data_IF_483471315667
#
_entry.id   IF_483471315667
#
_cell.length_a   1.000
_cell.length_b   1.000
_cell.length_c   1.000
_cell.angle_alpha   90.00
_cell.angle_beta   90.00
_cell.angle_gamma   90.00
#
_symmetry.space_group_name_H-M   'P 1'
#
loop_
_entity.id
_entity.type
_entity.pdbx_description
1 polymer ?
#
# COMPACT_ATOMS: atom_id res chain seq x y z
N UNK A 1 75.20 29.11 12.49
CA UNK A 1 75.72 30.28 11.36
C UNK A 1 75.54 29.54 9.98
N UNK A 2 75.46 29.78 8.78
CA UNK A 2 75.84 29.76 7.53
C UNK A 2 75.55 27.74 7.44
N UNK A 3 75.01 27.77 6.05
CA UNK A 3 73.83 28.33 5.16
C UNK A 3 73.72 26.37 4.67
N UNK A 4 72.60 26.79 3.64
CA UNK A 4 72.40 26.04 1.88
C UNK A 4 70.71 25.67 1.45
N UNK A 5 70.28 26.66 0.80
CA UNK A 5 69.56 26.66 -0.19
C UNK A 5 69.47 26.43 -1.52
N UNK A 6 68.39 25.67 -1.84
CA UNK A 6 68.20 24.89 -3.09
C UNK A 6 68.71 25.65 -4.12
N UNK A 7 69.06 25.00 -5.17
CA UNK A 7 69.14 24.66 -7.02
C UNK A 7 68.07 23.88 -7.27
N UNK A 8 67.55 23.50 -8.46
CA UNK A 8 67.30 24.32 -9.77
C UNK A 8 66.16 24.09 -10.22
N UNK A 9 65.61 24.56 -11.26
CA UNK A 9 65.66 24.71 -12.86
C UNK A 9 64.57 23.92 -13.16
N UNK A 10 63.77 23.64 -14.59
CA UNK A 10 63.77 24.70 -15.80
C UNK A 10 62.42 25.04 -16.37
N UNK A 11 62.98 25.94 -17.42
CA UNK A 11 62.47 26.14 -18.64
C UNK A 11 61.09 25.99 -19.28
N UNK A 12 60.69 26.88 -19.55
CA UNK A 12 59.02 26.76 -20.68
C UNK A 12 59.13 26.77 -22.09
N UNK A 13 58.69 25.89 -22.77
CA UNK A 13 58.22 26.62 -24.24
C UNK A 13 56.16 25.97 -24.74
N UNK A 14 56.09 27.03 -25.04
CA UNK A 14 54.44 26.79 -25.94
C UNK A 14 54.47 25.70 -26.74
N UNK A 15 53.30 25.07 -26.81
CA UNK A 15 52.26 24.77 -27.78
C UNK A 15 50.94 24.63 -27.43
N UNK A 16 49.48 25.06 -28.09
CA UNK A 16 49.05 24.99 -29.06
C UNK A 16 47.82 24.54 -28.80
N UNK A 17 46.85 25.98 -29.48
CA UNK A 17 45.08 26.12 -29.32
C UNK A 17 44.52 25.01 -30.12
N UNK A 18 43.97 23.84 -28.81
CA UNK A 18 42.37 23.02 -29.89
C UNK A 18 41.32 23.82 -29.32
N UNK A 19 40.55 24.38 -29.88
CA UNK A 19 38.90 24.92 -29.56
C UNK A 19 38.33 23.86 -30.43
N UNK A 20 37.70 22.61 -29.57
CA UNK A 20 37.11 22.03 -30.35
C UNK A 20 35.44 22.43 -29.78
N UNK A 21 35.22 22.75 -31.19
CA UNK A 21 33.94 23.23 -31.52
C UNK A 21 32.84 21.90 -31.73
N UNK A 22 32.13 21.87 -31.07
CA UNK A 22 31.00 20.82 -30.79
C UNK A 22 29.96 21.85 -31.96
N UNK A 23 30.07 21.32 -32.98
CA UNK A 23 28.75 21.73 -34.31
C UNK A 23 27.56 20.72 -33.63
N UNK A 24 26.78 20.82 -32.57
CA UNK A 24 25.60 20.73 -32.70
C UNK A 24 24.70 21.07 -34.11
N UNK A 25 24.75 19.92 -34.69
CA UNK A 25 24.03 19.73 -36.13
C UNK A 25 22.50 20.04 -35.58
N UNK A 26 22.04 21.30 -35.24
CA UNK A 26 21.00 21.64 -35.77
C UNK A 26 20.17 21.02 -36.63
N UNK A 27 19.58 19.40 -36.73
CA UNK A 27 18.59 19.37 -37.91
C UNK A 27 17.70 19.98 -37.65
N UNK A 28 17.23 21.18 -38.70
CA UNK A 28 15.64 21.62 -38.47
C UNK A 28 14.16 20.74 -37.88
N UNK A 29 13.81 21.04 -37.16
CA UNK A 29 12.61 20.32 -37.10
C UNK A 29 11.63 20.20 -37.87
N UNK A 30 11.90 18.77 -38.45
CA UNK A 30 10.81 18.04 -38.93
C UNK A 30 9.79 17.24 -38.01
N UNK A 31 9.81 17.37 -36.65
CA UNK A 31 9.54 16.85 -35.42
C UNK A 31 8.13 17.63 -35.41
N UNK A 32 8.11 19.02 -36.06
CA UNK A 32 6.93 19.85 -35.33
C UNK A 32 5.36 19.88 -36.09
N UNK A 33 5.93 19.29 -37.41
CA UNK A 33 4.90 19.31 -38.70
C UNK A 33 4.07 17.76 -38.39
N UNK A 34 4.94 16.55 -38.35
CA UNK A 34 4.74 15.54 -37.36
C UNK A 34 4.13 15.13 -36.80
N UNK A 35 4.45 16.01 -35.74
CA UNK A 35 3.44 16.28 -34.52
C UNK A 35 2.45 16.39 -34.53
N UNK A 36 1.88 17.54 -35.47
CA UNK A 36 0.72 18.26 -35.77
C UNK A 36 -0.37 17.81 -36.42
N UNK A 37 0.34 16.58 -37.63
CA UNK A 37 -0.69 15.79 -38.34
C UNK A 37 -1.03 14.45 -37.82
N UNK A 38 -0.33 14.34 -36.61
CA UNK A 38 -0.75 12.61 -35.64
C UNK A 38 -1.87 13.57 -34.99
N UNK A 39 -1.69 14.78 -34.33
CA UNK A 39 -2.74 14.95 -33.58
C UNK A 39 -4.13 15.01 -34.17
N UNK A 40 -3.82 16.18 -35.19
CA UNK A 40 -5.46 16.42 -36.82
C UNK A 40 -5.89 14.96 -36.96
N UNK A 41 -4.83 13.91 -37.23
CA UNK A 41 -5.47 12.65 -37.31
C UNK A 41 -6.09 12.06 -35.88
N UNK A 42 -5.72 12.09 -35.18
CA UNK A 42 -6.26 11.22 -33.64
C UNK A 42 -7.62 11.61 -33.31
N UNK A 43 -7.77 13.00 -33.39
CA UNK A 43 -9.11 13.82 -33.39
C UNK A 43 -10.15 13.58 -34.62
N UNK A 44 -10.08 13.81 -35.75
CA UNK A 44 -10.52 13.12 -36.71
C UNK A 44 -11.29 11.87 -36.50
N UNK A 45 -10.12 10.57 -36.16
CA UNK A 45 -10.61 9.31 -35.81
C UNK A 45 -11.61 9.20 -34.31
N UNK A 46 -11.55 10.28 -33.49
CA UNK A 46 -12.15 10.17 -32.73
C UNK A 46 -13.33 11.26 -33.15
N UNK A 47 -13.94 11.76 -33.44
CA UNK A 47 -14.89 12.35 -34.00
C UNK A 47 -15.93 11.12 -34.96
N UNK A 48 -15.37 10.10 -35.26
CA UNK A 48 -15.66 9.09 -36.53
C UNK A 48 -16.11 8.08 -35.56
N UNK A 49 -15.43 7.82 -34.52
CA UNK A 49 -15.73 6.84 -33.40
C UNK A 49 -16.72 7.32 -32.21
N UNK A 50 -17.24 8.84 -32.13
CA UNK A 50 -18.23 9.13 -31.66
C UNK A 50 -19.55 8.88 -32.67
N UNK A 51 -19.67 9.52 -33.87
CA UNK A 51 -20.48 9.14 -34.66
C UNK A 51 -21.06 7.68 -34.64
N UNK A 52 -19.83 6.40 -34.97
CA UNK A 52 -20.54 5.36 -34.41
C UNK A 52 -21.43 5.35 -33.30
N UNK A 53 -20.93 5.52 -32.20
CA UNK A 53 -21.25 5.80 -30.61
C UNK A 53 -22.50 6.00 -30.30
N UNK A 54 -22.87 7.47 -31.22
CA UNK A 54 -23.89 8.36 -31.23
C UNK A 54 -25.33 7.27 -32.30
N UNK A 55 -24.90 6.55 -33.57
CA UNK A 55 -25.45 5.61 -34.52
C UNK A 55 -26.03 4.70 -33.65
N UNK A 56 -25.34 4.09 -32.79
CA UNK A 56 -25.41 2.60 -32.13
C UNK A 56 -26.70 3.01 -30.77
N UNK A 57 -26.17 4.26 -30.03
CA UNK A 57 -27.26 4.57 -28.61
C UNK A 57 -28.21 5.05 -29.26
N UNK A 58 -28.70 5.55 -30.19
CA UNK A 58 -30.22 5.83 -30.94
C UNK A 58 -30.68 5.11 -31.42
N UNK A 59 -30.69 3.82 -31.81
CA UNK A 59 -31.15 2.73 -32.34
C UNK A 59 -31.61 1.49 -31.58
N UNK A 60 -32.49 1.24 -31.06
CA UNK A 60 -32.97 0.36 -30.34
C UNK A 60 -32.57 -1.08 -31.23
N UNK A 61 -33.11 -1.12 -32.77
CA UNK A 61 -32.26 -2.34 -33.26
C UNK A 61 -31.37 -2.59 -33.68
N UNK A 62 -30.16 -1.42 -33.77
CA UNK A 62 -28.44 -2.11 -32.88
C UNK A 62 -28.16 -2.58 -31.70
N UNK A 63 -28.77 -1.87 -30.72
CA UNK A 63 -28.31 -2.17 -29.36
C UNK A 63 -28.62 -3.91 -29.18
N UNK A 64 -29.31 -4.79 -29.76
CA UNK A 64 -29.62 -5.99 -29.51
C UNK A 64 -28.29 -6.60 -29.83
N UNK A 65 -27.25 -6.31 -30.83
CA UNK A 65 -26.41 -7.04 -31.79
C UNK A 65 -25.39 -6.31 -30.88
N UNK A 66 -24.21 -7.75 -30.47
CA UNK A 66 -23.14 -7.11 -30.27
C UNK A 66 -22.09 -6.70 -30.86
N UNK A 67 -21.97 -7.17 -32.32
CA UNK A 67 -21.36 -6.52 -33.52
C UNK A 67 -21.19 -5.54 -33.62
N UNK A 68 -22.14 -4.35 -33.11
CA UNK A 68 -22.62 -3.11 -33.58
C UNK A 68 -21.82 -2.31 -32.45
N UNK A 69 -21.83 -2.73 -30.97
CA UNK A 69 -21.09 -2.23 -29.95
C UNK A 69 -19.67 -2.97 -30.09
N UNK A 70 -18.91 -3.68 -30.51
CA UNK A 70 -17.58 -4.18 -30.63
C UNK A 70 -16.70 -3.08 -31.61
N UNK A 71 -17.52 -3.09 -32.70
CA UNK A 71 -17.37 -2.24 -34.21
C UNK A 71 -16.75 -0.91 -33.50
N UNK A 72 -18.01 -0.15 -32.67
CA UNK A 72 -17.57 1.35 -32.53
C UNK A 72 -16.30 1.51 -31.05
N UNK A 73 -16.53 0.10 -30.00
CA UNK A 73 -15.57 -0.10 -28.96
C UNK A 73 -14.07 -0.17 -29.98
N UNK A 74 -14.12 -1.13 -30.86
CA UNK A 74 -12.74 -0.77 -31.60
C UNK A 74 -11.96 0.15 -32.25
N UNK A 75 -12.76 0.87 -32.91
CA UNK A 75 -12.42 2.07 -33.41
C UNK A 75 -12.34 2.98 -32.03
N UNK A 76 -12.30 3.17 -31.13
CA UNK A 76 -11.93 4.08 -29.75
C UNK A 76 -10.74 3.03 -29.23
N UNK A 77 -10.30 2.19 -29.43
CA UNK A 77 -9.18 1.50 -29.00
C UNK A 77 -7.79 1.38 -30.23
N UNK A 78 -8.37 1.03 -31.25
CA UNK A 78 -7.11 1.56 -32.72
C UNK A 78 -6.61 2.82 -32.01
N UNK A 79 -7.51 4.47 -31.59
CA UNK A 79 -7.22 5.56 -31.46
C UNK A 79 -6.16 5.50 -30.39
N UNK A 80 -6.25 4.90 -29.10
CA UNK A 80 -5.29 4.38 -28.72
C UNK A 80 -3.92 4.11 -28.29
N UNK A 81 -3.99 3.05 -29.36
CA UNK A 81 -3.17 2.34 -29.99
C UNK A 81 -2.42 3.11 -30.93
N UNK A 82 -3.02 3.49 -32.30
CA UNK A 82 -2.13 4.06 -33.05
C UNK A 82 -1.52 5.30 -32.57
N UNK A 83 -2.19 6.01 -31.51
CA UNK A 83 -1.74 7.58 -31.54
C UNK A 83 -1.51 7.79 -29.61
N UNK A 84 -0.96 6.82 -29.09
CA UNK A 84 -0.99 6.62 -27.80
C UNK A 84 -0.50 8.04 -26.93
N UNK A 85 0.20 9.12 -27.53
CA UNK A 85 0.82 10.51 -26.70
C UNK A 85 -0.15 11.25 -27.10
N UNK A 86 -1.48 11.06 -28.46
CA UNK A 86 -2.46 12.37 -28.04
C UNK A 86 -3.23 12.05 -26.90
N UNK A 87 -3.72 13.94 -26.87
CA UNK A 87 -4.72 14.05 -25.81
C UNK A 87 -6.18 13.40 -26.40
N UNK A 88 -6.21 12.65 -27.36
CA UNK A 88 -7.45 12.03 -27.72
C UNK A 88 -7.61 10.79 -26.96
N UNK A 89 -6.38 9.81 -26.88
CA UNK A 89 -6.06 8.68 -26.67
C UNK A 89 -6.39 7.93 -25.20
N UNK A 90 -6.84 9.02 -24.32
CA UNK A 90 -7.10 8.78 -22.81
C UNK A 90 -8.88 8.65 -22.64
N UNK A 91 -9.46 9.62 -24.17
CA UNK A 91 -10.62 9.82 -24.09
C UNK A 91 -11.28 8.68 -24.98
N UNK A 92 -10.91 8.34 -25.66
CA UNK A 92 -11.04 7.12 -26.61
C UNK A 92 -10.82 6.07 -25.46
N UNK A 93 -10.21 5.46 -24.81
CA UNK A 93 -9.65 4.22 -24.13
C UNK A 93 -11.40 4.25 -22.67
N UNK A 94 -11.59 5.83 -22.61
CA UNK A 94 -12.61 5.74 -21.39
C UNK A 94 -14.00 5.66 -22.10
N UNK A 95 -14.05 6.62 -22.88
CA UNK A 95 -15.39 6.06 -24.06
C UNK A 95 -15.70 4.46 -24.80
N UNK A 96 -14.82 3.61 -24.89
CA UNK A 96 -14.50 2.14 -25.33
C UNK A 96 -15.15 1.47 -23.79
N UNK A 97 -14.40 1.57 -22.95
CA UNK A 97 -14.96 1.05 -21.52
C UNK A 97 -16.31 1.91 -20.80
N UNK A 98 -16.62 2.55 -21.19
CA UNK A 98 -18.47 3.08 -21.11
C UNK A 98 -19.07 2.57 -22.13
N UNK A 99 -18.64 1.73 -23.39
CA UNK A 99 -19.34 1.13 -24.24
C UNK A 99 -19.24 -0.20 -23.77
N UNK A 100 -18.39 -0.44 -22.76
CA UNK A 100 -18.52 -2.38 -22.80
C UNK A 100 -19.15 -2.33 -21.40
N UNK A 101 -19.20 -1.25 -20.75
CA UNK A 101 -19.99 -1.21 -19.11
C UNK A 101 -21.45 -0.60 -19.24
N UNK A 102 -21.99 -0.12 -20.84
CA UNK A 102 -23.54 -0.11 -21.33
C UNK A 102 -23.92 -1.63 -21.76
N UNK A 103 -22.77 -2.23 -22.98
CA UNK A 103 -22.55 -3.55 -23.59
C UNK A 103 -23.26 -4.51 -22.59
N UNK A 104 -22.27 -4.53 -20.90
CA UNK A 104 -22.96 -5.60 -20.13
C UNK A 104 -24.10 -5.81 -19.84
N UNK A 105 -25.24 -4.16 -20.05
CA UNK A 105 -26.31 -4.30 -19.12
C UNK A 105 -27.15 -5.19 -20.25
N UNK A 106 -26.95 -5.47 -21.17
CA UNK A 106 -27.55 -6.12 -23.06
C UNK A 106 -26.91 -7.49 -22.54
N UNK A 107 -25.42 -7.56 -22.70
CA UNK A 107 -25.71 -8.83 -22.78
C UNK A 107 -25.39 -9.80 -21.50
N UNK A 108 -25.25 -9.31 -20.19
CA UNK A 108 -25.13 -9.84 -19.34
C UNK A 108 -23.43 -10.37 -19.02
N UNK A 109 -22.79 -10.17 -19.31
CA UNK A 109 -21.53 -10.89 -20.18
C UNK A 109 -20.71 -10.19 -19.12
N UNK A 110 -19.89 -11.31 -17.94
CA UNK A 110 -18.75 -10.73 -17.22
C UNK A 110 -17.77 -10.38 -17.66
N UNK A 111 -17.01 -10.58 -18.96
CA UNK A 111 -16.31 -10.40 -19.63
C UNK A 111 -15.80 -8.86 -19.91
N UNK A 112 -17.56 -8.34 -20.19
CA UNK A 112 -17.77 -6.92 -20.51
C UNK A 112 -17.19 -6.15 -19.80
N UNK A 113 -17.50 -6.54 -18.38
CA UNK A 113 -16.87 -5.51 -17.28
C UNK A 113 -15.53 -5.61 -17.20
N UNK A 114 -15.12 -6.54 -17.36
CA UNK A 114 -13.21 -6.93 -17.55
C UNK A 114 -12.84 -6.46 -18.15
N UNK A 115 -13.19 -6.50 -19.64
CA UNK A 115 -12.67 -5.19 -20.77
C UNK A 115 -13.07 -3.45 -20.35
N UNK A 116 -13.98 -3.21 -19.54
CA UNK A 116 -14.24 -2.40 -18.94
C UNK A 116 -13.20 -1.68 -18.52
N UNK A 117 -13.28 -2.76 -17.23
CA UNK A 117 -12.04 -2.40 -16.12
C UNK A 117 -10.94 -2.01 -17.01
N UNK A 118 -10.26 -3.14 -17.71
CA UNK A 118 -8.80 -2.93 -17.96
C UNK A 118 -8.54 -2.23 -18.71
N UNK A 119 -9.48 -0.86 -19.36
CA UNK A 119 -9.72 0.01 -20.05
C UNK A 119 -9.48 1.56 -18.94
N UNK A 120 -10.27 1.26 -18.14
CA UNK A 120 -10.22 2.45 -16.87
C UNK A 120 -8.90 2.52 -16.32
N UNK A 121 -8.77 1.25 -15.89
CA UNK A 121 -7.17 1.17 -15.31
C UNK A 121 -6.03 1.76 -16.28
N UNK A 122 -5.96 1.55 -17.58
CA UNK A 122 -5.14 1.90 -18.15
C UNK A 122 -5.23 3.17 -18.31
N UNK A 123 -6.14 4.11 -18.34
CA UNK A 123 -6.36 5.57 -18.47
C UNK A 123 -5.86 6.49 -16.92
N UNK A 124 -6.30 5.24 -15.64
CA UNK A 124 -5.58 6.03 -14.32
C UNK A 124 -4.27 5.32 -14.92
N UNK A 125 -3.55 4.47 -14.79
CA UNK A 125 -2.11 4.11 -15.02
C UNK A 125 -1.18 5.28 -15.88
N UNK A 126 -1.59 5.21 -16.91
CA UNK A 126 -0.97 6.09 -18.27
C UNK A 126 -1.06 7.19 -18.45
N UNK A 127 -2.18 8.02 -17.80
CA UNK A 127 -2.48 9.26 -17.91
C UNK A 127 -3.50 10.14 -16.79
N UNK A 128 -2.37 9.68 -15.64
CA UNK A 128 -2.84 10.28 -13.92
C UNK A 128 -3.35 11.71 -14.51
N UNK A 129 -2.53 12.67 -14.91
CA UNK A 129 -2.61 13.88 -15.20
C UNK A 129 -3.31 14.42 -16.01
N UNK A 130 -4.28 13.81 -17.00
CA UNK A 130 -5.93 14.14 -17.94
C UNK A 130 -6.88 13.79 -17.19
N UNK A 131 -7.92 15.08 -17.26
CA UNK A 131 -8.70 15.21 -16.95
C UNK A 131 -9.96 14.25 -17.08
N UNK A 132 -9.53 13.21 -17.28
CA UNK A 132 -10.64 11.73 -17.40
C UNK A 132 -10.09 10.64 -16.81
N UNK A 133 -9.01 11.16 -15.86
CA UNK A 133 -8.43 9.96 -15.61
C UNK A 133 -9.40 10.12 -13.81
N UNK A 134 -9.37 10.72 -13.11
CA UNK A 134 -10.71 10.77 -12.08
C UNK A 134 -11.96 10.02 -12.51
N UNK A 135 -12.89 10.66 -13.51
CA UNK A 135 -13.65 9.83 -14.40
C UNK A 135 -13.31 8.76 -14.42
N UNK A 136 -12.38 7.86 -15.29
CA UNK A 136 -12.07 6.21 -15.06
C UNK A 136 -12.19 6.04 -13.90
N UNK A 137 -11.29 6.38 -12.63
CA UNK A 137 -11.29 5.66 -11.52
C UNK A 137 -12.43 6.07 -10.48
N UNK A 138 -13.63 6.86 -11.08
CA UNK A 138 -14.80 6.55 -10.27
C UNK A 138 -15.70 5.66 -11.06
N UNK A 139 -15.51 5.43 -12.04
CA UNK A 139 -16.18 4.65 -13.33
C UNK A 139 -15.68 2.89 -12.47
N UNK A 140 -14.12 2.68 -12.07
CA UNK A 140 -14.67 1.82 -11.51
C UNK A 140 -14.85 1.30 -10.22
N UNK A 141 -14.95 2.21 -9.44
CA UNK A 141 -15.63 2.08 -8.22
C UNK A 141 -17.23 1.67 -8.17
N UNK A 142 -17.96 2.05 -9.08
CA UNK A 142 -18.98 1.93 -9.88
C UNK A 142 -19.40 1.04 -10.15
N UNK A 143 -18.64 0.12 -10.79
CA UNK A 143 -18.53 -0.98 -11.33
C UNK A 143 -18.48 -2.07 -10.53
N UNK A 144 -17.81 -1.91 -9.41
CA UNK A 144 -17.91 -2.47 -8.24
C UNK A 144 -18.85 -2.20 -7.19
N UNK A 145 -19.48 -1.42 -7.64
CA UNK A 145 -20.73 -1.19 -6.29
C UNK A 145 -21.76 -1.83 -6.86
N UNK A 146 -22.08 -1.39 -8.34
CA UNK A 146 -23.12 -1.48 -9.18
C UNK A 146 -23.58 -3.07 -9.05
N UNK A 147 -22.13 -4.12 -10.25
CA UNK A 147 -22.21 -5.04 -10.83
C UNK A 147 -21.71 -5.90 -10.26
N UNK A 148 -20.65 -5.86 -9.70
CA UNK A 148 -19.73 -6.59 -8.73
C UNK A 148 -20.25 -6.86 -7.80
N UNK A 149 -21.28 -5.98 -7.14
CA UNK A 149 -21.13 -5.99 -5.83
C UNK A 149 -20.36 -6.09 -4.36
N UNK A 150 -19.44 -5.56 -4.71
CA UNK A 150 -18.43 -5.34 -4.04
C UNK A 150 -17.95 -4.06 -3.37
N UNK A 151 -18.83 -4.05 -2.21
CA UNK A 151 -19.21 -2.74 -1.31
C UNK A 151 -17.60 -1.94 -1.11
N UNK A 152 -16.73 -3.01 -0.46
CA UNK A 152 -15.47 -3.14 0.26
C UNK A 152 -14.32 -2.16 -1.39
N UNK A 153 -14.29 -3.66 -2.46
CA UNK A 153 -13.52 -2.92 -3.14
C UNK A 153 -14.12 -1.48 -4.07
N UNK A 154 -15.31 -1.41 -3.98
CA UNK A 154 -15.75 -0.17 -4.54
C UNK A 154 -15.65 1.22 -3.56
N UNK A 155 -15.70 0.50 -2.15
CA UNK A 155 -14.73 1.89 -0.97
C UNK A 155 -13.45 2.34 -1.47
N UNK A 156 -12.66 1.13 -1.75
CA UNK A 156 -11.55 1.72 -2.03
C UNK A 156 -11.46 2.14 -3.30
N UNK A 157 -12.48 1.88 -4.61
CA UNK A 157 -11.48 2.66 -5.73
C UNK A 157 -12.63 4.29 -5.77
N UNK A 158 -13.00 4.25 -4.99
CA UNK A 158 -13.88 5.71 -4.97
C UNK A 158 -12.83 6.86 -3.77
N UNK A 159 -12.28 5.96 -2.96
CA UNK A 159 -11.29 6.45 -2.41
C UNK A 159 -9.92 6.77 -2.94
N UNK A 160 -9.76 5.89 -3.88
CA UNK A 160 -8.41 6.60 -4.31
C UNK A 160 -8.86 7.74 -5.24
N UNK A 161 -9.87 7.76 -6.02
CA UNK A 161 -10.38 9.26 -6.41
C UNK A 161 -10.37 10.14 -5.78
N UNK A 162 -10.67 10.32 -4.65
CA UNK A 162 -10.40 11.25 -3.91
C UNK A 162 -8.81 11.60 -3.21
N UNK A 163 -8.23 10.99 -2.97
CA UNK A 163 -7.07 11.03 -2.82
C UNK A 163 -6.07 11.31 -4.01
N UNK A 164 -6.25 10.48 -5.32
CA UNK A 164 -5.28 10.40 -6.33
C UNK A 164 -6.00 11.72 -6.96
N UNK A 165 -6.72 12.57 -7.23
CA UNK A 165 -7.34 13.15 -7.89
C UNK A 165 -8.06 14.67 -7.19
N UNK A 166 -7.29 15.05 -6.04
CA UNK A 166 -8.12 16.21 -5.39
C UNK A 166 -8.90 17.10 -5.99
N UNK A 167 -8.13 17.65 -7.23
CA UNK A 167 -8.82 18.52 -8.24
C UNK A 167 -9.77 18.20 -9.20
N UNK A 168 -10.29 16.70 -9.42
CA UNK A 168 -10.85 16.03 -9.88
C UNK A 168 -12.56 16.52 -9.78
N UNK A 169 -13.17 16.16 -10.87
CA UNK A 169 -14.77 17.05 -11.11
C UNK A 169 -15.41 15.97 -10.61
N UNK A 170 -15.02 14.85 -10.22
CA UNK A 170 -15.79 13.50 -9.75
C UNK A 170 -15.58 13.23 -7.98
N UNK A 171 -14.55 14.19 -7.31
CA UNK A 171 -14.48 13.85 -6.34
C UNK A 171 -15.50 14.33 -5.03
N UNK A 172 -16.16 15.45 -5.43
CA UNK A 172 -17.71 15.62 -4.21
C UNK A 172 -17.96 14.27 -4.82
N UNK A 173 -18.56 13.92 -6.04
CA UNK A 173 -19.38 12.45 -6.06
C UNK A 173 -18.56 11.10 -6.02
N UNK A 174 -17.53 11.11 -5.54
CA UNK A 174 -16.75 9.92 -5.06
C UNK A 174 -17.04 10.04 -2.87
N UNK A 175 -16.83 11.39 -2.48
CA UNK A 175 -16.88 11.44 -1.40
C UNK A 175 -18.43 10.99 -0.90
N UNK A 176 -19.64 11.55 -1.59
CA UNK A 176 -21.02 11.01 -1.65
C UNK A 176 -20.81 9.44 -1.52
N UNK A 177 -20.72 8.68 -2.35
CA UNK A 177 -20.36 7.41 -2.22
C UNK A 177 -19.70 6.92 -1.20
N UNK A 178 -18.60 7.39 -0.90
CA UNK A 178 -17.96 6.96 0.38
C UNK A 178 -18.61 7.20 1.95
N UNK A 179 -19.47 8.06 2.27
CA UNK A 179 -20.32 8.22 3.02
C UNK A 179 -21.20 7.48 2.92
N UNK A 180 -22.02 7.04 1.93
CA UNK A 180 -23.17 5.81 1.95
C UNK A 180 -22.16 4.45 2.14
N UNK A 181 -20.94 4.49 1.76
CA UNK A 181 -20.11 2.71 1.56
C UNK A 181 -19.82 2.64 3.28
N UNK A 182 -19.77 3.63 3.71
CA UNK A 182 -18.83 3.89 4.70
C UNK A 182 -20.13 2.82 6.03
N UNK A 183 -20.97 3.84 5.90
CA UNK A 183 -22.41 3.43 7.20
C UNK A 183 -23.03 1.71 6.49
N UNK A 184 -22.71 1.48 5.11
CA UNK A 184 -22.70 -0.38 4.96
C UNK A 184 -22.23 -1.08 5.21
N UNK A 185 -21.00 -0.84 4.78
CA UNK A 185 -20.01 -1.18 5.82
C UNK A 185 -19.80 -1.76 6.95
N UNK A 186 -19.69 -0.41 8.11
CA UNK A 186 -20.60 -0.86 9.61
C UNK A 186 -21.39 -1.33 10.19
N UNK A 187 -22.33 -1.68 9.29
CA UNK A 187 -23.49 -2.56 9.10
C UNK A 187 -23.24 -4.15 9.31
N UNK A 188 -22.58 -4.14 7.60
CA UNK A 188 -22.02 -5.41 7.77
C UNK A 188 -21.23 -5.92 8.64
N UNK A 189 -20.05 -5.58 8.95
CA UNK A 189 -19.19 -5.83 10.15
C UNK A 189 -19.94 -6.22 11.05
N UNK A 190 -20.75 -5.33 11.78
CA UNK A 190 -21.75 -5.50 12.95
C UNK A 190 -22.49 -6.71 12.74
N UNK A 191 -23.03 -7.13 11.83
CA UNK A 191 -23.88 -8.29 11.03
C UNK A 191 -22.99 -9.69 11.43
N UNK A 192 -21.91 -9.89 10.63
CA UNK A 192 -20.80 -10.60 10.84
C UNK A 192 -20.58 -11.16 11.93
N UNK A 193 -20.22 -10.23 12.83
CA UNK A 193 -19.90 -10.53 14.06
C UNK A 193 -21.03 -11.29 14.89
N UNK A 194 -22.43 -10.92 14.51
CA UNK A 194 -23.68 -11.59 15.11
C UNK A 194 -24.02 -13.04 14.26
N UNK A 195 -23.30 -13.49 13.22
CA UNK A 195 -23.69 -14.08 12.13
C UNK A 195 -23.28 -15.25 11.90
N UNK A 196 -21.66 -15.14 12.23
CA UNK A 196 -20.55 -16.48 12.07
C UNK A 196 -20.68 -17.95 11.93
N UNK A 197 -21.52 -18.24 11.44
CA UNK A 197 -22.00 -20.12 11.07
C UNK A 197 -22.40 -19.98 9.67
N UNK A 198 -21.49 -20.51 9.14
CA UNK A 198 -21.89 -21.20 7.41
C UNK A 198 -21.44 -20.46 6.22
N UNK A 199 -20.77 -20.43 5.23
CA UNK A 199 -21.16 -20.38 4.06
C UNK A 199 -19.63 -21.13 3.32
N UNK A 200 -20.44 -22.08 1.95
CA UNK A 200 -19.46 -22.73 1.26
C UNK A 200 -18.05 -22.56 0.55
N UNK A 201 -17.74 -23.93 -0.12
CA UNK A 201 -16.04 -23.29 -0.34
C UNK A 201 -15.94 -23.00 -1.64
N UNK A 202 -15.19 -21.65 -1.91
CA UNK A 202 -14.93 -21.59 -3.52
C UNK A 202 -14.49 -22.55 -4.34
N UNK A 203 -14.82 -22.73 -5.51
CA UNK A 203 -13.63 -23.38 -6.22
C UNK A 203 -12.30 -23.34 -7.17
N UNK A 204 -12.49 -21.61 -6.94
CA UNK A 204 -10.71 -21.20 -7.23
C UNK A 204 -9.54 -20.93 -5.73
N UNK A 205 -8.64 -22.18 -6.57
CA UNK A 205 -7.55 -21.84 -4.88
C UNK A 205 -6.51 -21.11 -4.77
N UNK A 206 -6.51 -20.41 -3.99
CA UNK A 206 -5.42 -19.47 -3.10
C UNK A 206 -3.88 -19.65 -3.32
N UNK A 207 -3.67 -18.51 -4.09
CA UNK A 207 -2.05 -18.70 -4.16
C UNK A 207 -1.45 -18.02 -2.74
N UNK A 208 -0.76 -18.90 -1.85
CA UNK A 208 0.33 -18.14 -1.05
C UNK A 208 1.61 -17.98 -1.87
N UNK A 209 1.43 -16.89 -1.24
CA UNK A 209 2.60 -15.50 -2.07
C UNK A 209 4.06 -15.91 -1.51
N UNK A 210 4.03 -15.83 -0.06
CA UNK A 210 5.33 -15.29 0.98
C UNK A 210 4.81 -15.53 2.32
N UNK A 211 6.13 -15.65 2.39
CA UNK A 211 6.09 -16.01 4.01
C UNK A 211 7.30 -14.87 4.79
N UNK A 212 6.70 -13.96 5.28
CA UNK A 212 7.67 -13.28 6.00
C UNK A 212 7.57 -12.77 7.37
N UNK A 213 8.86 -12.59 8.12
CA UNK A 213 8.46 -12.89 9.66
C UNK A 213 9.53 -11.51 10.31
N UNK A 214 9.04 -10.64 11.47
CA UNK A 214 9.76 -9.90 12.15
C UNK A 214 9.89 -10.64 13.27
N UNK A 215 11.48 -10.00 14.12
CA UNK A 215 11.47 -10.86 15.83
C UNK A 215 11.86 -10.04 16.66
N UNK A 216 11.20 -9.62 17.47
CA UNK A 216 11.68 -9.11 18.62
C UNK A 216 12.15 -9.56 19.83
N UNK A 217 12.92 -9.40 21.07
CA UNK A 217 13.50 -10.41 22.32
C UNK A 217 12.39 -10.35 22.95
N UNK A 218 11.03 -10.57 22.69
CA UNK A 218 9.61 -10.89 23.42
C UNK A 218 9.10 -11.55 22.51
N UNK A 219 8.56 -10.96 21.16
CA UNK A 219 7.73 -12.13 20.32
C UNK A 219 8.70 -12.10 18.85
N UNK A 220 7.93 -13.13 18.21
CA UNK A 220 7.73 -12.90 16.62
C UNK A 220 6.85 -13.09 15.79
N UNK A 221 6.80 -12.72 14.93
CA UNK A 221 5.20 -12.26 14.26
C UNK A 221 5.83 -12.82 12.84
N UNK A 222 4.64 -13.73 12.31
CA UNK A 222 4.74 -14.43 11.17
C UNK A 222 3.87 -14.56 10.04
N UNK A 223 3.51 -13.32 8.98
CA UNK A 223 2.98 -13.05 8.08
C UNK A 223 2.87 -14.09 6.46
N UNK A 224 1.86 -14.83 6.27
CA UNK A 224 1.76 -15.87 5.41
C UNK A 224 0.56 -14.96 4.49
N UNK A 225 0.98 -14.53 3.20
CA UNK A 225 0.56 -13.33 2.19
C UNK A 225 -0.15 -14.40 0.96
N UNK A 226 -1.60 -14.00 0.97
CA UNK A 226 -1.96 -14.51 0.18
C UNK A 226 -2.69 -13.86 -1.28
N UNK A 227 -2.94 -14.12 -1.98
CA UNK A 227 -3.38 -13.57 -3.52
C UNK A 227 -5.53 -13.39 -3.45
N UNK A 228 -5.95 -14.21 -2.47
CA UNK A 228 -7.22 -13.85 -2.04
C UNK A 228 -7.68 -14.40 -0.50
N UNK A 229 -8.72 -14.18 0.05
CA UNK A 229 -8.84 -14.75 1.21
C UNK A 229 -8.78 -16.75 1.15
N UNK A 230 -8.69 -17.14 2.39
CA UNK A 230 -9.06 -18.76 2.37
C UNK A 230 -9.39 -19.01 4.08
N UNK A 231 -9.91 -19.77 4.32
CA UNK A 231 -10.25 -20.56 5.59
C UNK A 231 -8.90 -21.35 6.30
N UNK A 232 -8.87 -21.29 7.18
CA UNK A 232 -7.49 -21.66 8.11
C UNK A 232 -8.04 -22.45 8.96
N UNK A 233 -7.34 -23.21 9.61
CA UNK A 233 -7.33 -24.14 10.84
C UNK A 233 -6.11 -23.60 11.77
N UNK A 234 -5.22 -23.76 12.53
CA UNK A 234 -4.27 -23.38 13.53
C UNK A 234 -4.23 -24.93 14.32
N UNK A 235 -3.11 -25.71 14.93
CA UNK A 235 -2.56 -26.53 16.04
C UNK A 235 -1.69 -26.19 16.27
N UNK A 236 -0.99 -25.84 18.02
CA UNK A 236 -0.02 -26.51 19.06
C UNK A 236 0.04 -27.93 18.86
N UNK A 237 1.34 -28.19 17.97
CA UNK A 237 2.29 -29.76 18.06
C UNK A 237 3.00 -29.90 19.34
N UNK A 238 3.02 -30.87 20.46
CA UNK A 238 3.81 -31.23 21.53
C UNK A 238 5.39 -31.49 20.87
N UNK A 239 6.30 -31.18 21.72
CA UNK A 239 7.46 -31.72 20.62
C UNK A 239 7.41 -33.19 20.81
N UNK A 240 8.06 -33.58 20.35
CA UNK A 240 8.27 -35.21 19.60
C UNK A 240 9.85 -35.87 19.79
N UNK A 241 10.06 -35.95 21.29
CA UNK A 241 11.61 -36.39 20.89
C UNK A 241 12.13 -37.58 20.32
N UNK A 242 10.98 -38.73 19.59
CA UNK A 242 11.48 -39.88 19.11
C UNK A 242 11.71 -39.73 18.08
N UNK A 243 11.21 -38.84 17.30
CA UNK A 243 11.60 -37.98 15.82
C UNK A 243 12.09 -36.98 15.98
N UNK A 244 13.10 -36.63 16.93
CA UNK A 244 13.65 -35.40 16.68
C UNK A 244 12.79 -34.58 16.19
N UNK A 245 11.68 -34.16 16.64
CA UNK A 245 10.93 -33.25 16.31
C UNK A 245 10.43 -31.92 17.19
N UNK A 246 10.35 -30.61 17.24
CA UNK A 246 10.29 -29.79 18.03
C UNK A 246 8.88 -29.82 18.42
N UNK A 247 8.38 -28.77 19.18
CA UNK A 247 7.41 -28.02 19.54
C UNK A 247 6.74 -27.66 18.37
N UNK A 248 6.00 -27.35 17.91
CA UNK A 248 5.38 -26.61 16.49
C UNK A 248 3.66 -26.36 16.13
N UNK A 249 4.28 -25.26 15.66
CA UNK A 249 2.66 -24.46 15.35
C UNK A 249 2.51 -24.97 13.81
N UNK A 250 1.53 -25.27 13.04
CA UNK A 250 1.08 -25.48 11.65
C UNK A 250 -0.58 -25.35 11.70
N UNK A 251 -0.63 -24.29 10.32
CA UNK A 251 -1.35 -23.49 10.16
C UNK A 251 -2.17 -24.18 8.76
N UNK A 252 -3.05 -24.79 8.51
CA UNK A 252 -3.65 -25.75 7.17
C UNK A 252 -4.50 -24.69 6.77
N UNK A 253 -4.15 -24.15 5.48
CA UNK A 253 -4.79 -23.01 4.65
C UNK A 253 -5.73 -24.38 3.68
N UNK A 254 -7.54 -24.04 4.12
CA UNK A 254 -8.25 -25.12 3.23
C UNK A 254 -8.50 -24.00 1.79
N UNK A 255 -8.17 -24.67 0.51
CA UNK A 255 -8.77 -24.11 -0.63
C UNK A 255 -7.44 -23.45 -1.23
N UNK A 256 -6.14 -23.48 -0.81
CA UNK A 256 -4.78 -22.89 -1.15
C UNK A 256 -4.00 -23.59 -2.15
N UNK A 257 -3.38 -23.28 -2.40
CA UNK A 257 -1.85 -24.13 -3.36
C UNK A 257 -0.40 -22.82 -2.94
N UNK A 258 0.76 -23.70 -2.82
CA UNK A 258 2.08 -23.51 -2.65
C UNK A 258 2.36 -22.65 -4.35
N UNK A 259 2.61 -21.55 -4.03
CA UNK A 259 3.24 -20.98 -5.29
C UNK A 259 5.12 -22.03 -5.26
N UNK A 260 5.06 -21.68 -6.85
CA UNK A 260 6.82 -22.68 -7.14
C UNK A 260 8.44 -21.84 -6.53
N UNK A 261 7.47 -20.34 -6.19
CA UNK A 261 8.68 -19.44 -5.99
C UNK A 261 8.85 -19.34 -4.44
N UNK A 262 8.15 -19.77 -3.74
CA UNK A 262 8.23 -19.50 -1.84
C UNK A 262 9.10 -20.50 -1.65
N UNK A 263 10.19 -20.27 -1.05
CA UNK A 263 11.15 -20.55 -0.23
C UNK A 263 10.61 -21.80 0.65
N UNK A 264 11.19 -23.19 0.17
CA UNK A 264 10.42 -23.85 1.40
C UNK A 264 10.36 -24.41 2.61
N UNK A 265 11.98 -23.29 3.21
CA UNK A 265 12.44 -23.11 4.27
C UNK A 265 13.01 -21.88 4.51
N UNK A 266 12.28 -21.13 5.54
CA UNK A 266 12.58 -19.60 6.15
C UNK A 266 13.19 -20.05 7.36
N UNK A 267 14.65 -19.97 7.44
CA UNK A 267 15.20 -19.73 8.73
C UNK A 267 14.82 -18.45 9.60
N UNK A 268 14.50 -18.29 10.67
CA UNK A 268 14.32 -17.04 11.65
C UNK A 268 15.42 -17.46 12.71
N UNK A 269 15.93 -18.26 13.44
CA UNK A 269 16.80 -18.68 14.86
C UNK A 269 16.86 -17.48 15.53
N UNK A 270 15.70 -16.68 16.07
CA UNK A 270 15.48 -15.76 17.11
C UNK A 270 15.26 -16.06 18.52
N UNK A 271 15.67 -17.65 19.14
CA UNK A 271 15.41 -17.97 19.94
C UNK A 271 14.04 -18.50 20.60
N UNK A 272 12.95 -17.96 19.64
CA UNK A 272 11.57 -18.42 19.63
C UNK A 272 11.16 -19.42 18.43
N UNK A 273 11.95 -18.92 17.44
CA UNK A 273 11.43 -19.73 16.18
C UNK A 273 12.60 -19.75 15.41
N UNK A 274 13.40 -21.79 14.87
CA UNK A 274 13.81 -21.91 14.00
C UNK A 274 13.70 -21.81 12.94
N UNK A 275 12.51 -21.91 12.77
CA UNK A 275 12.23 -22.00 11.02
C UNK A 275 10.71 -21.61 10.60
N UNK A 276 9.97 -21.18 9.70
CA UNK A 276 9.06 -21.54 8.64
C UNK A 276 9.37 -22.32 7.66
N UNK A 277 8.02 -22.91 7.43
CA UNK A 277 7.98 -24.10 6.33
C UNK A 277 6.56 -24.14 5.44
N UNK A 278 6.76 -23.83 4.30
CA UNK A 278 4.86 -24.54 3.75
C UNK A 278 5.30 -25.23 2.59
N UNK A 279 4.10 -26.65 2.72
CA UNK A 279 4.15 -27.31 1.65
C UNK A 279 2.57 -27.58 1.44
N UNK A 280 2.52 -28.20 0.29
CA UNK A 280 1.31 -28.77 -0.32
C UNK A 280 1.03 -30.30 0.34
N UNK A 281 -0.04 -30.02 1.56
CA UNK A 281 -0.19 -31.12 2.56
C UNK A 281 -1.43 -32.10 1.78
N UNK A 282 -2.17 -31.45 1.04
CA UNK A 282 -3.11 -32.40 -0.13
C UNK A 282 -3.52 -31.05 -1.41
N UNK A 283 -4.39 -31.95 -1.78
CA UNK A 283 -4.52 -31.17 -3.23
C UNK A 283 -5.13 -29.70 -3.14
N UNK A 284 -5.67 -29.61 -2.16
CA UNK A 284 -6.12 -28.30 -1.63
C UNK A 284 -6.09 -27.49 -0.24
N UNK A 285 -4.63 -28.46 0.39
CA UNK A 285 -4.62 -27.70 1.50
C UNK A 285 -3.12 -27.18 1.88
N UNK A 286 -2.51 -26.07 1.97
CA UNK A 286 -1.45 -25.90 2.08
C UNK A 286 -1.30 -25.93 3.63
N UNK A 287 -0.32 -26.47 3.68
CA UNK A 287 0.14 -26.60 5.45
C UNK A 287 1.78 -25.59 6.01
N UNK A 288 1.58 -24.58 6.81
CA UNK A 288 2.33 -23.74 7.13
C UNK A 288 2.38 -24.21 8.45
N UNK A 289 4.47 -24.65 8.30
CA UNK A 289 4.44 -25.09 9.66
C UNK A 289 5.67 -24.21 10.55
N UNK A 290 5.51 -23.66 12.05
CA UNK A 290 6.28 -22.95 12.71
C UNK A 290 7.32 -24.27 13.24
N UNK A 291 8.45 -23.93 13.54
CA UNK A 291 9.40 -25.27 14.01
C UNK A 291 9.56 -24.11 15.51
N UNK A 292 9.57 -24.39 16.90
CA UNK A 292 9.71 -23.61 17.90
C UNK A 292 10.71 -23.68 18.70
N UNK A 293 11.26 -22.74 19.48
CA UNK A 293 12.29 -23.09 19.98
C UNK A 293 11.94 -22.89 21.17
N UNK A 294 10.86 -21.79 21.68
CA UNK A 294 10.08 -21.43 22.76
C UNK A 294 8.80 -20.90 22.89
N UNK A 295 7.81 -20.88 23.42
CA UNK A 295 7.10 -20.76 23.43
C UNK A 295 5.62 -20.18 24.85
N UNK A 296 5.20 -18.83 24.96
CA UNK A 296 4.65 -18.88 25.85
C UNK A 296 3.41 -18.47 25.58
N UNK A 297 3.30 -18.48 24.69
CA UNK A 297 1.68 -18.07 23.80
C UNK A 297 1.96 -18.19 22.39
N UNK A 298 0.58 -18.00 22.05
CA UNK A 298 0.71 -17.64 20.38
C UNK A 298 -0.82 -16.97 19.87
N UNK A 299 -0.77 -16.28 18.98
CA UNK A 299 -2.27 -16.06 18.55
C UNK A 299 -2.26 -15.64 16.84
N UNK A 300 -3.41 -16.62 16.28
CA UNK A 300 -3.49 -16.39 14.64
C UNK A 300 -5.13 -15.65 14.41
N UNK A 301 -4.31 -14.60 13.36
CA UNK A 301 -5.54 -14.21 13.03
C UNK A 301 -5.17 -13.64 11.25
N UNK A 302 -6.04 -12.80 10.84
CA UNK A 302 -5.77 -12.35 10.02
C UNK A 302 -6.75 -10.48 9.08
N UNK A 303 -5.72 -10.56 8.07
CA UNK A 303 -5.86 -8.82 7.88
C UNK A 303 -6.73 -8.96 6.60
N UNK A 304 -7.32 -7.99 6.04
CA UNK A 304 -8.49 -8.19 4.67
C UNK A 304 -7.33 -6.67 3.72
N UNK A 305 -7.31 -7.38 2.47
CA UNK A 305 -6.70 -6.49 1.50
C UNK A 305 -5.46 -5.60 2.22
N UNK A 306 -4.16 -6.25 1.33
CA UNK A 306 -4.16 -7.80 0.82
C UNK A 306 -4.11 -8.54 1.87
N UNK A 307 -5.07 -9.89 1.71
CA UNK A 307 -5.52 -10.88 2.49
C UNK A 307 -3.92 -11.57 3.09
N UNK A 308 -3.97 -11.82 4.16
CA UNK A 308 -2.84 -11.88 5.07
C UNK A 308 -3.24 -12.79 6.20
N UNK A 309 -2.47 -13.69 6.58
CA UNK A 309 -2.75 -14.58 8.09
C UNK A 309 -1.42 -14.25 9.00
N UNK A 310 -1.84 -13.62 9.92
CA UNK A 310 -0.17 -13.45 10.70
C UNK A 310 -0.13 -14.30 12.51
N UNK A 311 0.82 -14.63 12.40
CA UNK A 311 0.80 -15.41 13.26
C UNK A 311 1.80 -14.88 14.65
N UNK A 312 1.52 -14.30 15.72
CA UNK A 312 1.98 -13.80 16.73
C UNK A 312 2.62 -15.14 17.91
N UNK A 313 4.13 -15.40 18.15
CA UNK A 313 4.43 -16.12 18.77
C UNK A 313 5.08 -15.78 20.11
N UNK A 314 4.65 -15.61 21.44
CA UNK A 314 5.27 -15.06 22.36
C UNK A 314 6.60 -15.87 23.33
N UNK A 315 7.59 -15.15 23.80
CA UNK A 315 8.17 -15.67 24.61
C UNK A 315 7.66 -16.39 26.09
N UNK A 316 8.35 -17.04 26.69
CA UNK A 316 7.69 -17.50 28.28
C UNK A 316 8.03 -17.01 28.93
N UNK A 317 7.46 -16.54 30.20
CA UNK A 317 8.20 -15.30 30.88
C UNK A 317 9.15 -16.11 31.53
N UNK A 318 8.94 -17.60 31.90
CA UNK A 318 10.01 -18.29 32.88
C UNK A 318 11.64 -18.53 32.11
N UNK A 319 11.97 -17.45 30.62
CA UNK A 319 13.33 -17.43 30.21
C UNK A 319 13.87 -15.72 30.27
N UNK A 320 12.93 -15.13 30.91
CA UNK A 320 13.52 -14.01 31.25
C UNK A 320 14.23 -13.38 32.04
N UNK A 321 14.63 -14.54 33.11
CA UNK A 321 15.31 -13.97 34.00
C UNK A 321 16.84 -14.66 33.77
N UNK A 322 17.08 -15.91 32.88
CA UNK A 322 18.08 -15.78 32.64
C UNK A 322 19.25 -15.40 31.47
N UNK A 323 18.80 -14.63 30.72
CA UNK A 323 19.31 -13.17 30.26
C UNK A 323 19.89 -12.09 31.08
N UNK A 324 19.53 -12.01 31.95
CA UNK A 324 19.65 -10.52 32.99
C UNK A 324 20.51 -10.85 33.58
N UNK A 325 21.48 -12.06 33.78
CA UNK A 325 22.56 -12.82 35.27
C UNK A 325 24.16 -12.41 34.71
N UNK A 326 24.52 -11.10 34.60
CA UNK A 326 25.89 -10.66 34.75
C UNK A 326 25.98 -9.55 35.01
N UNK A 327 27.11 -8.99 35.99
CA UNK A 327 27.17 -9.20 37.31
C UNK A 327 26.34 -7.78 38.34
N UNK A 328 26.60 -7.58 40.02
CA UNK A 328 25.74 -6.98 40.77
C UNK A 328 26.80 -5.71 40.56
N UNK A 329 26.41 -4.89 40.11
CA UNK A 329 26.69 -3.59 40.51
C UNK A 329 26.18 -2.73 42.11
N UNK A 330 26.55 -3.10 42.89
CA UNK A 330 26.15 -2.41 43.90
C UNK A 330 26.36 -0.58 43.71
N UNK A 331 25.05 -0.21 43.85
CA UNK A 331 25.16 1.11 44.97
C UNK A 331 23.72 1.90 44.35
N UNK A 332 23.23 2.37 45.23
CA UNK A 332 21.84 3.07 45.40
C UNK A 332 22.60 4.54 44.78
N UNK A 333 21.56 4.85 43.15
CA UNK A 333 22.33 6.40 42.29
C UNK A 333 20.83 7.17 42.46
N UNK A 334 20.67 8.05 42.67
CA UNK A 334 19.63 8.82 43.37
C UNK A 334 19.21 9.67 41.46
N UNK A 335 18.21 9.69 41.24
CA UNK A 335 17.86 9.80 40.03
C UNK A 335 18.33 11.55 39.90
N UNK A 336 19.22 11.91 39.00
CA UNK A 336 19.25 12.97 38.54
C UNK A 336 18.50 13.63 37.38
N UNK A 337 17.66 14.60 37.66
CA UNK A 337 16.97 15.61 36.60
C UNK A 337 17.91 16.03 35.49
N UNK A 338 17.68 15.56 33.97
CA UNK A 338 18.76 15.95 33.40
C UNK A 338 18.24 15.24 31.69
N UNK A 339 17.30 16.01 30.74
CA UNK A 339 17.47 15.42 29.38
C UNK A 339 18.76 14.96 28.88
N UNK A 340 19.30 13.86 29.08
CA UNK A 340 20.72 13.42 28.02
C UNK A 340 20.56 13.68 26.91
N UNK A 341 21.25 14.61 26.14
CA UNK A 341 21.00 15.27 24.19
C UNK A 341 21.05 13.84 23.65
N UNK A 342 20.13 13.52 23.37
CA UNK A 342 20.33 12.00 22.21
C UNK A 342 21.77 12.39 21.31
N UNK A 343 22.99 11.77 21.65
CA UNK A 343 23.95 11.37 20.95
C UNK A 343 23.37 11.08 18.93
N UNK A 344 24.40 12.03 18.45
CA UNK A 344 24.10 12.36 17.04
C UNK A 344 23.81 11.15 16.15
N UNK A 345 22.83 10.60 15.80
CA UNK A 345 22.49 9.35 14.82
C UNK A 345 23.69 8.69 14.35
N UNK A 346 23.79 7.24 14.61
CA UNK A 346 24.90 6.60 13.99
C UNK A 346 24.91 6.61 12.65
N UNK A 347 26.33 7.01 12.09
CA UNK A 347 26.48 7.36 10.96
C UNK A 347 26.66 5.94 10.28
N UNK A 348 26.44 4.55 11.26
CA UNK A 348 26.29 3.29 10.70
C UNK A 348 25.16 2.67 9.91
N UNK A 349 25.48 2.56 8.66
CA UNK A 349 24.34 1.92 7.74
C UNK A 349 23.92 0.28 9.08
N UNK A 350 22.55 0.64 9.16
CA UNK A 350 21.67 -0.66 9.74
C UNK A 350 21.61 -1.54 8.49
N UNK A 351 22.11 -2.63 9.34
CA UNK A 351 21.91 -4.36 8.73
C UNK A 351 20.52 -4.35 7.50
N UNK A 352 19.60 -3.24 8.45
CA UNK A 352 18.33 -3.21 7.36
C UNK A 352 18.30 -2.51 6.15
N UNK A 353 19.17 -1.81 5.83
CA UNK A 353 19.78 -0.53 5.15
C UNK A 353 20.79 -1.37 4.37
N UNK A 354 21.38 -2.13 5.02
CA UNK A 354 22.50 -3.25 4.14
C UNK A 354 21.78 -4.37 3.49
N UNK A 355 20.58 -4.65 4.35
CA UNK A 355 19.82 -5.66 3.16
C UNK A 355 18.76 -4.97 2.06
N UNK A 356 18.60 -3.54 1.65
CA UNK A 356 17.27 -3.12 0.65
C UNK A 356 16.58 -2.91 1.49
N UNK A 357 16.37 -2.74 2.72
CA UNK A 357 14.87 -2.48 3.63
C UNK A 357 14.44 -1.43 3.66
N UNK A 358 15.26 -0.32 2.57
CA UNK A 358 14.88 0.73 3.13
C UNK A 358 13.71 1.70 3.40
N UNK A 359 13.36 2.23 4.57
CA UNK A 359 11.50 3.02 4.72
C UNK A 359 12.07 4.31 3.90
N UNK A 360 11.40 4.30 2.33
CA UNK A 360 11.27 5.68 2.08
C UNK A 360 10.21 6.66 2.13
N UNK A 361 8.99 5.76 2.41
CA UNK A 361 7.84 6.19 2.22
C UNK A 361 7.13 6.08 3.62
N UNK A 362 6.78 7.36 4.47
CA UNK A 362 5.97 7.37 5.66
C UNK A 362 4.57 8.12 5.49
N UNK A 363 3.45 7.47 6.33
CA UNK A 363 2.38 8.28 6.18
C UNK A 363 2.16 8.71 8.18
N UNK A 364 2.28 9.54 8.01
CA UNK A 364 2.08 10.48 9.47
C UNK A 364 0.32 10.60 9.67
N UNK A 365 -0.38 10.07 10.79
CA UNK A 365 -1.27 10.36 10.74
C UNK A 365 -1.78 10.92 12.18
N UNK A 366 -1.92 12.47 12.25
CA UNK A 366 -2.78 13.32 13.58
C UNK A 366 -4.02 12.88 13.59
N UNK A 367 -4.18 12.32 14.44
CA UNK A 367 -5.54 12.01 15.11
C UNK A 367 -6.18 12.83 14.92
N UNK A 368 -7.56 12.03 15.28
CA UNK A 368 -9.04 13.54 15.15
C UNK A 368 -8.97 14.51 14.40
N UNK A 369 -9.97 15.61 14.57
CA UNK A 369 -10.12 16.23 13.28
C UNK A 369 -11.73 16.86 12.90
N UNK A 370 -12.01 17.75 12.92
CA UNK A 370 -12.97 18.49 12.34
C UNK A 370 -13.77 18.75 13.57
N UNK A 371 -14.84 17.80 13.61
CA UNK A 371 -15.91 17.33 14.94
C UNK A 371 -15.42 16.76 15.38
N UNK A 372 -14.63 15.99 16.02
CA UNK A 372 -14.12 15.15 16.93
C UNK A 372 -12.47 15.81 17.09
N UNK A 373 -12.41 16.63 18.30
CA UNK A 373 -11.63 17.12 19.12
C UNK A 373 -10.36 16.36 19.84
N UNK A 374 -10.46 15.14 20.19
CA UNK A 374 -10.04 14.38 20.96
C UNK A 374 -10.14 14.60 22.13
N UNK A 375 -8.89 14.24 22.83
CA UNK A 375 -9.01 15.55 24.39
C UNK A 375 -9.35 16.62 24.51
N UNK A 376 -9.75 16.88 25.33
CA UNK A 376 -10.39 18.38 25.79
C UNK A 376 -10.16 18.74 27.03
N UNK A 377 -9.11 20.01 27.41
CA UNK A 377 -9.39 20.55 28.62
C UNK A 377 -9.92 22.26 28.45
N UNK A 378 -10.30 21.96 29.49
CA UNK A 378 -11.65 22.92 29.12
C UNK A 378 -11.06 24.79 29.31
N UNK A 379 -9.81 24.76 28.84
CA UNK A 379 -9.38 26.36 28.21
C UNK A 379 -9.01 25.81 27.07
N UNK A 380 -9.59 25.42 26.19
CA UNK A 380 -9.42 26.10 24.36
C UNK A 380 -8.51 24.61 24.07
N UNK A 381 -7.54 24.11 24.60
CA UNK A 381 -6.66 22.83 24.41
C UNK A 381 -7.40 21.44 23.73
N UNK A 382 -7.25 21.75 22.26
CA UNK A 382 -7.62 20.14 21.97
C UNK A 382 -6.40 19.33 21.22
N UNK A 383 -7.25 18.24 21.48
CA UNK A 383 -5.79 16.90 20.66
C UNK A 383 -5.72 17.11 19.66
N UNK A 384 -6.76 17.26 18.88
CA UNK A 384 -6.20 17.58 17.22
C UNK A 384 -5.45 18.56 16.92
N UNK A 385 -5.35 19.77 17.67
CA UNK A 385 -5.04 20.64 17.21
C UNK A 385 -3.27 20.67 17.83
N UNK A 386 -2.89 19.78 19.15
CA UNK A 386 -1.97 19.78 19.01
C UNK A 386 -1.21 18.53 17.71
N UNK A 387 -1.92 17.59 18.16
CA UNK A 387 -1.67 16.23 17.08
C UNK A 387 -0.93 16.92 15.85
N UNK A 388 -2.47 17.77 15.23
CA UNK A 388 -1.87 18.27 13.79
C UNK A 388 -0.40 18.85 13.84
N UNK A 389 -0.25 19.93 14.69
CA UNK A 389 1.06 21.04 14.80
C UNK A 389 2.50 19.77 14.77
N UNK A 390 2.04 19.02 15.68
CA UNK A 390 3.42 17.76 15.74
C UNK A 390 3.51 17.26 14.63
N UNK A 391 2.67 16.65 14.24
CA UNK A 391 2.25 15.67 12.75
C UNK A 391 3.16 16.62 11.49
N UNK A 392 3.21 18.07 11.29
CA UNK A 392 3.62 18.94 10.43
C UNK A 392 5.39 18.85 10.40
N UNK A 393 5.33 19.35 12.09
CA UNK A 393 6.86 19.56 12.61
C UNK A 393 7.94 18.13 12.29
N UNK A 394 7.53 16.74 12.34
CA UNK A 394 7.75 15.56 12.64
C UNK A 394 8.00 15.27 11.36
N UNK A 395 6.91 15.49 10.12
CA UNK A 395 7.29 15.66 8.75
C UNK A 395 8.15 16.43 8.17
N UNK A 396 8.43 17.79 8.21
CA UNK A 396 9.60 18.57 8.46
C UNK A 396 10.91 17.88 8.60
N UNK A 397 10.88 17.22 9.62
CA UNK A 397 12.39 16.96 10.22
C UNK A 397 12.37 15.43 9.50
N UNK A 398 11.44 14.69 9.24
CA UNK A 398 11.65 13.17 8.70
C UNK A 398 11.92 13.38 7.49
N UNK A 399 11.55 14.30 6.42
CA UNK A 399 11.94 15.18 5.17
C UNK A 399 13.59 15.34 4.87
N UNK A 400 13.91 16.63 5.96
CA UNK A 400 15.13 17.09 6.10
C UNK A 400 16.49 15.68 6.41
N UNK A 401 16.36 14.90 7.56
CA UNK A 401 17.48 14.52 8.24
C UNK A 401 16.73 13.13 7.64
N UNK A 402 15.88 12.29 6.99
CA UNK A 402 16.07 11.04 6.63
C UNK A 402 15.48 10.59 4.98
N UNK A 403 15.88 11.85 4.35
CA UNK A 403 15.23 12.32 2.82
C UNK A 403 14.13 11.10 2.87
N UNK A 404 13.58 10.82 3.75
CA UNK A 404 11.74 9.95 3.30
C UNK A 404 10.83 11.19 2.63
N UNK A 405 10.12 9.73 1.90
CA UNK A 405 8.73 11.04 1.53
C UNK A 405 7.91 11.21 3.08
N UNK A 406 6.99 11.87 2.75
CA UNK A 406 6.33 11.55 4.00
C UNK A 406 4.48 12.26 3.43
N UNK A 407 3.77 11.68 3.99
CA UNK A 407 2.48 11.93 3.44
C UNK A 407 1.91 12.12 4.88
N UNK A 408 0.71 13.33 5.16
CA UNK A 408 -0.22 13.66 6.29
C UNK A 408 -1.56 12.55 5.91
N UNK A 409 -2.12 12.33 6.82
CA UNK A 409 -3.11 11.45 6.08
C UNK A 409 -4.63 13.35 6.08
N UNK A 410 -4.30 14.11 7.41
CA UNK A 410 -4.64 15.67 7.50
C UNK A 410 -3.50 16.33 7.32
N UNK A 411 -3.99 17.38 7.00
CA UNK A 411 -3.28 18.78 6.93
C UNK A 411 -3.87 20.06 7.24
N UNK A 412 -5.24 20.13 7.92
CA UNK A 412 -5.69 20.97 7.90
C UNK A 412 -7.05 20.26 8.99
N UNK A 413 -8.04 20.96 9.88
CA UNK A 413 -8.66 20.64 10.64
C UNK A 413 -10.07 20.72 10.12
N UNK A 414 -9.65 18.77 9.43
CA UNK A 414 -10.76 18.27 9.24
C UNK A 414 -10.99 16.92 9.73
N UNK A 415 -12.11 16.21 9.72
CA UNK A 415 -12.66 14.87 10.28
C UNK A 415 -12.42 14.10 9.41
N UNK A 416 -11.52 13.05 9.49
CA UNK A 416 -11.20 11.42 8.84
C UNK A 416 -11.64 10.42 9.49
N UNK A 417 -12.78 9.44 8.50
CA UNK A 417 -13.06 8.33 9.32
C UNK A 417 -11.82 7.34 9.58
N UNK A 418 -11.88 6.45 10.70
CA UNK A 418 -10.66 5.74 10.35
C UNK A 418 -10.03 4.71 9.88
N UNK A 419 -11.16 4.42 8.78
CA UNK A 419 -10.90 2.72 7.49
C UNK A 419 -10.23 3.93 6.38
N UNK A 420 -10.67 5.50 6.12
CA UNK A 420 -9.86 6.59 5.09
C UNK A 420 -8.34 6.85 6.06
N UNK A 421 -8.02 7.15 7.02
CA UNK A 421 -6.61 6.88 7.89
C UNK A 421 -5.39 6.09 7.14
N UNK A 422 -6.09 4.58 7.28
CA UNK A 422 -5.19 3.52 7.04
C UNK A 422 -5.16 3.29 5.60
N UNK A 423 -6.33 3.53 4.67
CA UNK A 423 -6.45 3.17 3.57
C UNK A 423 -5.46 4.20 2.51
N UNK A 424 -5.28 5.34 3.30
CA UNK A 424 -4.38 6.63 2.69
C UNK A 424 -2.70 5.87 2.71
N UNK A 425 -2.53 4.84 3.37
CA UNK A 425 -1.21 4.30 3.72
C UNK A 425 -0.72 3.42 2.51
N UNK A 426 -1.97 2.53 2.99
CA UNK A 426 -2.10 1.30 1.71
C UNK A 426 -2.06 1.67 0.47
N UNK A 427 -2.79 2.77 -0.05
CA UNK A 427 -3.11 3.24 -1.57
C UNK A 427 -1.49 4.12 -1.88
N UNK A 428 -0.84 4.99 -0.85
CA UNK A 428 -0.01 5.31 -1.16
C UNK A 428 1.35 4.21 -0.97
N UNK A 429 1.09 3.30 -0.46
CA UNK A 429 2.06 1.91 -0.89
C UNK A 429 3.23 2.69 0.53
N UNK A 430 3.01 3.33 1.91
CA UNK A 430 3.76 3.41 3.09
C UNK A 430 4.28 2.34 3.40
N UNK A 431 5.71 2.80 3.57
CA UNK A 431 6.39 1.00 4.31
C UNK A 431 5.94 1.46 5.88
N UNK A 432 5.82 2.71 6.26
CA UNK A 432 5.51 2.88 7.67
C UNK A 432 4.56 4.10 7.86
N UNK A 433 3.51 3.44 8.93
CA UNK A 433 1.88 4.35 9.27
C UNK A 433 2.62 4.53 10.57
N UNK A 434 2.65 5.95 11.02
CA UNK A 434 2.86 6.27 12.51
C UNK A 434 1.45 7.07 12.76
N UNK A 435 0.83 7.01 13.39
CA UNK A 435 -0.60 7.49 13.94
C UNK A 435 0.09 8.79 15.88
N UNK A 436 -0.43 9.64 15.41
CA UNK A 436 0.16 10.85 16.70
C UNK A 436 -1.40 11.04 17.60
N UNK A 437 -1.30 10.32 19.00
CA UNK A 437 -2.24 11.08 19.78
C UNK A 437 -1.46 11.89 20.97
N UNK A 438 -2.31 12.28 21.22
CA UNK A 438 -2.51 13.05 23.06
C UNK A 438 -3.16 12.35 24.10
N UNK A 439 -3.32 10.92 24.81
CA UNK A 439 -3.87 10.13 25.34
C UNK A 439 -4.24 11.00 26.81
N UNK A 440 -4.99 10.66 27.26
CA UNK A 440 -6.05 11.52 28.59
C UNK A 440 -6.21 10.39 29.91
N UNK A 441 -5.89 10.52 30.96
CA UNK A 441 -6.07 10.10 31.91
C UNK A 441 -6.60 10.92 33.01
N UNK A 442 -7.47 9.74 33.86
CA UNK A 442 -8.80 10.55 34.79
C UNK A 442 -7.88 11.04 35.91
N UNK A 443 -6.66 10.40 36.35
CA UNK A 443 -5.21 10.83 37.35
C UNK A 443 -4.50 12.07 36.68
N UNK A 444 -4.45 13.22 37.27
CA UNK A 444 -3.72 13.98 36.81
C UNK A 444 -2.12 14.15 36.94
N UNK A 445 -1.52 12.70 37.43
CA UNK A 445 -0.17 12.93 37.80
C UNK A 445 0.24 11.47 37.00
N UNK A 446 -0.16 11.26 36.29
CA UNK A 446 0.08 10.30 34.88
C UNK A 446 0.58 10.75 34.12
N UNK A 447 2.00 11.05 33.35
CA UNK A 447 2.30 11.57 32.32
C UNK A 447 3.37 10.48 32.03
N UNK A 448 3.99 10.90 30.51
CA UNK A 448 4.87 10.27 29.83
C UNK A 448 4.65 10.27 28.53
N UNK A 449 5.16 9.43 28.10
CA UNK A 449 5.50 8.79 26.14
C UNK A 449 4.80 7.57 26.35
N UNK A 450 3.78 7.24 25.75
CA UNK A 450 3.11 5.92 25.10
C UNK A 450 3.84 5.58 23.67
N UNK A 451 3.66 4.16 23.30
CA UNK A 451 3.87 3.86 22.07
C UNK A 451 3.00 2.82 21.95
N UNK A 452 2.16 2.63 20.94
CA UNK A 452 1.32 1.38 20.79
C UNK A 452 1.48 1.07 19.40
N UNK A 453 1.77 -0.19 19.60
CA UNK A 453 1.78 -0.72 18.14
C UNK A 453 0.64 -2.09 18.30
N UNK A 454 0.19 -2.04 16.99
CA UNK A 454 -0.96 -3.17 17.52
C UNK A 454 -0.25 -4.36 17.25
N UNK A 455 -0.45 -4.81 19.24
CA UNK A 455 -0.37 -6.35 19.02
C UNK A 455 -1.82 -6.61 18.97
N UNK A 456 -1.90 -7.72 18.40
CA UNK A 456 -3.24 -8.14 17.82
C UNK A 456 -3.28 -10.05 18.72
N UNK A 457 -2.69 -10.05 20.21
CA UNK A 457 -2.50 -10.45 21.31
C UNK A 457 -3.98 -11.08 21.45
#
# INVERSE_FOLDING_TARGET
>A
MREYGCQGTTRHFIYGLIALIFIVWFCPLKSGLAINKSQKNAALYLKKADRCRTLLLRSSKRKKYRHYWLNCIRRYERIASSYPDSKEAPIALYRAGRLYTSLYKFSGLERDLEHALSLYQRVVEKYAHHSVADDAQYRIGEIYYKYKKDPAKAYVEFLKVDIKFPSGDCRPKARKMLDRLAVKLRKKDVIRETSGAKEGASKVLGNVKDIRHWSTPNYTRVVIDLDRPVKYEHHLLRQDPRSKKPKRIYIDLKGARVSSDIDSQIPIKDGLLHRARAAQYQDRIVRVVLDLESIGGYKVFHLYDPFRIVVDVKRSPAKEEKILTSPKLTTKRRVRKGIRKAKAPDKAVTLARQLGLNVNRIVIDPGHGGKDPGCYLGRGIKEKDIVLRLAKILAKKIRKRLGCEVILTRTKDIFLPLERRTAIANINKADLFISLHVNAHRKRWVSGIETYYLNMA
#
